data_IF_352955694801
#
_entry.id   IF_352955694801
#
_cell.length_a   1.000
_cell.length_b   1.000
_cell.length_c   1.000
_cell.angle_alpha   90.00
_cell.angle_beta   90.00
_cell.angle_gamma   90.00
#
_symmetry.space_group_name_H-M   'P 1'
#
loop_
_entity.id
_entity.type
_entity.pdbx_description
1 polymer ?
#
# COMPACT_ATOMS: atom_id res chain seq x y z
N UNK A 1 34.17 54.78 43.13
CA UNK A 1 34.23 53.90 42.40
C UNK A 1 33.10 52.87 42.56
N UNK A 2 32.28 52.50 41.78
CA UNK A 2 30.80 51.81 42.20
C UNK A 2 30.71 50.54 42.07
N UNK A 3 30.59 49.51 42.98
CA UNK A 3 30.06 48.05 43.58
C UNK A 3 30.42 47.20 42.19
N UNK A 4 30.97 46.13 42.48
CA UNK A 4 30.50 45.42 41.18
C UNK A 4 29.28 44.50 41.00
N UNK A 5 28.20 44.47 41.75
CA UNK A 5 27.07 43.32 42.29
C UNK A 5 26.21 43.39 40.99
N UNK A 6 26.18 43.84 39.93
CA UNK A 6 25.20 43.75 38.81
C UNK A 6 25.50 42.50 37.87
N UNK A 7 25.13 41.35 38.09
CA UNK A 7 25.49 40.39 37.32
C UNK A 7 23.94 39.59 37.68
N UNK A 8 22.92 39.82 37.07
CA UNK A 8 22.17 38.90 36.48
C UNK A 8 22.60 37.94 36.19
N UNK A 9 22.01 36.76 37.42
CA UNK A 9 22.34 35.28 37.29
C UNK A 9 21.17 34.53 36.18
N UNK A 10 21.75 34.10 34.80
CA UNK A 10 21.20 33.43 34.16
C UNK A 10 20.58 32.33 34.31
N UNK A 11 20.43 31.65 35.78
CA UNK A 11 19.70 30.41 36.04
C UNK A 11 18.60 30.25 36.33
N UNK A 12 17.61 29.23 35.49
CA UNK A 12 16.17 29.09 35.46
C UNK A 12 15.73 28.85 33.77
N UNK A 13 16.44 28.54 33.00
CA UNK A 13 16.08 27.82 32.15
C UNK A 13 15.52 26.31 32.54
N UNK A 14 14.11 26.24 33.12
CA UNK A 14 13.34 25.39 33.53
C UNK A 14 12.76 25.11 32.44
N UNK A 15 13.87 23.68 32.08
CA UNK A 15 12.96 22.53 30.94
C UNK A 15 12.39 21.91 31.28
N UNK A 16 11.04 22.36 31.85
CA UNK A 16 9.93 21.90 31.63
C UNK A 16 9.38 21.15 30.22
N UNK A 17 10.07 19.92 30.09
CA UNK A 17 9.63 18.89 29.49
C UNK A 17 8.27 18.88 29.58
N UNK A 18 7.13 19.30 29.36
CA UNK A 18 5.79 18.77 28.93
C UNK A 18 5.10 17.87 28.37
N UNK A 19 4.12 17.00 27.86
CA UNK A 19 4.08 16.14 27.69
C UNK A 19 3.33 16.89 25.82
N UNK A 20 3.43 18.16 26.16
CA UNK A 20 3.42 18.90 24.78
C UNK A 20 4.62 19.01 23.94
N UNK A 21 5.41 19.23 24.68
CA UNK A 21 6.96 19.24 23.69
C UNK A 21 7.44 18.23 22.97
N UNK A 22 6.92 16.86 23.36
CA UNK A 22 7.15 15.66 22.75
C UNK A 22 6.52 15.13 21.55
N UNK A 23 4.59 15.64 21.78
CA UNK A 23 3.81 15.75 20.57
C UNK A 23 4.15 17.07 19.57
N UNK A 24 4.34 18.34 19.92
CA UNK A 24 5.12 18.99 19.16
C UNK A 24 6.38 18.42 17.93
N UNK A 25 7.03 18.20 18.78
CA UNK A 25 7.91 17.62 18.26
C UNK A 25 7.97 16.15 17.49
N UNK A 26 7.34 15.41 17.80
CA UNK A 26 6.30 14.17 16.80
C UNK A 26 5.35 15.10 15.50
N UNK A 27 4.79 15.94 15.86
CA UNK A 27 3.85 17.00 14.63
C UNK A 27 5.03 17.76 13.90
N UNK A 28 6.37 18.02 14.70
CA UNK A 28 7.17 18.90 13.35
C UNK A 28 7.54 17.41 12.47
N UNK A 29 8.20 16.00 12.85
CA UNK A 29 8.65 15.30 12.73
C UNK A 29 7.39 14.86 10.74
N UNK A 30 6.34 14.55 11.47
CA UNK A 30 5.30 13.86 10.66
C UNK A 30 4.55 15.24 9.68
N UNK A 31 4.56 16.73 10.01
CA UNK A 31 4.80 17.84 8.77
C UNK A 31 5.96 17.48 8.06
N UNK A 32 7.49 17.65 8.60
CA UNK A 32 8.39 17.31 7.49
C UNK A 32 8.31 16.56 6.39
N UNK A 33 8.21 15.40 7.13
CA UNK A 33 7.70 13.92 6.09
C UNK A 33 6.61 14.12 5.50
N UNK A 34 5.41 14.64 5.33
CA UNK A 34 4.75 14.58 4.64
C UNK A 34 4.62 15.92 3.70
N UNK A 35 5.74 16.68 3.93
CA UNK A 35 5.41 17.79 3.10
C UNK A 35 6.50 17.40 1.83
N UNK A 36 7.33 16.59 2.07
CA UNK A 36 8.36 15.91 1.68
C UNK A 36 7.71 14.61 0.61
N UNK A 37 7.03 13.57 1.05
CA UNK A 37 6.07 12.96 0.72
C UNK A 37 4.94 13.86 -0.56
N UNK A 38 4.64 14.71 0.01
CA UNK A 38 3.39 16.14 -1.01
C UNK A 38 4.23 16.25 -2.37
N UNK A 39 5.55 16.43 -2.06
CA UNK A 39 6.28 17.05 -2.69
C UNK A 39 6.58 15.97 -3.76
N UNK A 40 7.17 14.63 -3.30
CA UNK A 40 7.38 13.61 -4.53
C UNK A 40 6.48 13.15 -4.70
N UNK A 41 5.06 13.21 -3.96
CA UNK A 41 4.10 12.40 -4.52
C UNK A 41 3.10 13.68 -5.96
N UNK A 42 3.29 14.95 -5.98
CA UNK A 42 3.33 15.73 -7.16
C UNK A 42 4.23 15.57 -8.26
N UNK A 43 5.63 15.17 -8.32
CA UNK A 43 6.16 15.11 -9.42
C UNK A 43 6.14 13.72 -9.38
N UNK A 44 5.66 12.41 -8.93
CA UNK A 44 5.28 11.27 -8.92
C UNK A 44 3.94 11.57 -10.02
N UNK A 45 2.99 11.85 -9.40
CA UNK A 45 1.23 12.12 -10.05
C UNK A 45 1.75 12.75 -11.26
N UNK A 46 3.16 13.67 -11.43
CA UNK A 46 3.17 14.38 -12.92
C UNK A 46 3.53 13.55 -14.07
N UNK A 47 4.93 13.09 -13.48
CA UNK A 47 5.65 11.66 -14.46
C UNK A 47 4.73 10.50 -14.54
N UNK A 48 3.94 10.39 -13.43
CA UNK A 48 3.31 8.86 -13.58
C UNK A 48 2.07 8.78 -14.20
N UNK A 49 1.23 10.16 -14.36
CA UNK A 49 -0.53 10.09 -14.19
C UNK A 49 -0.53 9.82 -15.80
N UNK A 50 0.65 10.25 -16.52
CA UNK A 50 0.33 9.68 -17.91
C UNK A 50 0.89 8.37 -18.62
N UNK A 51 1.31 7.78 -17.27
CA UNK A 51 2.19 6.51 -17.44
C UNK A 51 1.17 5.82 -17.68
N UNK A 52 -0.03 5.79 -16.03
CA UNK A 52 -0.78 5.54 -15.62
C UNK A 52 -2.53 4.97 -16.54
N UNK A 53 -2.18 6.77 -16.97
CA UNK A 53 -3.45 6.44 -17.62
C UNK A 53 -3.34 5.84 -19.43
N UNK A 54 -2.28 5.92 -19.46
CA UNK A 54 -2.00 4.82 -21.14
C UNK A 54 -1.85 3.41 -20.12
N UNK A 55 -1.83 2.93 -19.08
CA UNK A 55 -1.65 1.60 -18.72
C UNK A 55 -3.30 0.82 -18.68
N UNK A 56 -3.73 2.10 -18.26
CA UNK A 56 -5.67 1.61 -17.67
C UNK A 56 -5.91 1.52 -18.77
N UNK A 57 -5.52 2.99 -20.46
CA UNK A 57 -6.78 2.65 -21.25
C UNK A 57 -5.93 1.19 -22.10
N UNK A 58 -4.88 1.00 -21.81
CA UNK A 58 -4.37 0.01 -22.60
C UNK A 58 -5.65 -1.57 -22.02
N UNK A 59 -4.97 -1.46 -20.50
CA UNK A 59 -6.10 -2.39 -19.80
C UNK A 59 -7.29 -2.63 -20.31
N UNK A 60 -8.04 -1.39 -20.76
CA UNK A 60 -9.56 -1.27 -21.28
C UNK A 60 -9.81 -1.76 -22.63
N UNK A 61 -8.75 -1.34 -23.20
CA UNK A 61 -8.87 -1.73 -25.06
C UNK A 61 -8.51 -3.14 -25.03
N UNK A 62 -7.71 -3.89 -24.45
CA UNK A 62 -7.44 -5.14 -24.34
C UNK A 62 -8.55 -5.78 -23.92
N UNK A 63 -9.02 -5.68 -22.65
CA UNK A 63 -10.32 -6.33 -22.23
C UNK A 63 -11.52 -5.96 -22.81
N UNK A 64 -11.70 -4.89 -24.16
CA UNK A 64 -12.75 -4.81 -24.82
C UNK A 64 -12.77 -5.44 -26.29
N UNK A 65 -11.46 -5.58 -26.41
CA UNK A 65 -10.98 -6.26 -27.52
C UNK A 65 -11.20 -7.77 -27.55
N UNK A 66 -10.85 -8.69 -26.58
CA UNK A 66 -10.40 -9.65 -25.73
C UNK A 66 -12.21 -9.85 -26.05
N UNK A 67 -13.28 -9.54 -25.13
CA UNK A 67 -14.67 -9.39 -25.28
C UNK A 67 -15.15 -9.71 -26.59
N UNK A 68 -14.89 -8.38 -27.55
CA UNK A 68 -15.56 -8.30 -28.69
C UNK A 68 -14.80 -9.48 -29.64
N UNK A 69 -13.53 -9.75 -29.49
CA UNK A 69 -12.95 -11.04 -30.02
C UNK A 69 -13.74 -11.96 -29.59
N UNK A 70 -13.85 -12.90 -28.51
CA UNK A 70 -14.53 -13.88 -28.25
C UNK A 70 -15.85 -13.77 -28.82
N UNK A 71 -16.59 -12.71 -28.53
CA UNK A 71 -18.19 -12.67 -28.85
C UNK A 71 -18.55 -12.68 -30.43
N UNK A 72 -17.51 -12.09 -31.16
CA UNK A 72 -17.50 -12.21 -32.88
C UNK A 72 -16.67 -13.86 -32.81
N UNK A 73 -16.49 -14.15 -32.45
CA UNK A 73 -15.26 -15.97 -32.92
C UNK A 73 -16.96 -16.76 -32.57
N UNK A 74 -17.41 -16.77 -31.29
CA UNK A 74 -18.29 -17.34 -30.64
C UNK A 74 -20.00 -17.36 -32.11
N UNK A 75 -19.92 -15.56 -32.18
CA UNK A 75 -20.93 -15.69 -33.73
C UNK A 75 -20.36 -16.91 -34.78
N UNK A 76 -19.25 -15.96 -35.63
CA UNK A 76 -18.73 -16.76 -36.80
C UNK A 76 -18.61 -18.49 -36.47
N UNK A 77 -18.04 -19.04 -35.08
CA UNK A 77 -18.32 -20.07 -35.18
C UNK A 77 -19.69 -20.84 -35.23
N UNK A 78 -21.24 -20.00 -34.54
CA UNK A 78 -22.10 -20.56 -34.62
C UNK A 78 -22.59 -20.43 -35.91
N UNK A 79 -22.28 -19.36 -36.75
CA UNK A 79 -22.72 -19.25 -38.34
C UNK A 79 -22.36 -20.40 -39.22
N UNK A 80 -20.60 -20.96 -38.87
CA UNK A 80 -20.16 -21.77 -39.54
C UNK A 80 -20.65 -23.31 -39.65
N UNK A 81 -20.92 -23.46 -38.02
CA UNK A 81 -21.45 -25.02 -37.48
C UNK A 81 -22.92 -25.30 -37.43
N UNK A 82 -23.50 -24.29 -37.70
CA UNK A 82 -25.24 -24.31 -37.74
C UNK A 82 -25.56 -24.65 -36.37
N UNK A 83 -24.35 -23.92 -35.22
CA UNK A 83 -24.86 -24.54 -33.74
C UNK A 83 -25.42 -23.49 -32.97
N UNK A 84 -26.49 -23.04 -32.16
CA UNK A 84 -26.92 -22.19 -31.79
C UNK A 84 -26.01 -21.23 -30.98
N UNK A 85 -25.56 -20.00 -30.59
CA UNK A 85 -24.74 -18.97 -30.40
C UNK A 85 -24.96 -18.90 -29.18
N UNK A 86 -25.85 -19.59 -28.50
CA UNK A 86 -26.06 -19.78 -26.75
C UNK A 86 -24.94 -20.79 -26.19
N UNK A 87 -25.18 -22.45 -27.08
CA UNK A 87 -24.01 -22.73 -27.03
C UNK A 87 -22.48 -22.74 -26.97
N UNK A 88 -22.22 -22.07 -27.69
CA UNK A 88 -20.84 -21.70 -28.50
C UNK A 88 -20.27 -20.63 -27.19
N UNK A 89 -21.55 -20.21 -26.72
CA UNK A 89 -20.83 -18.90 -25.60
C UNK A 89 -20.94 -19.40 -24.62
N UNK A 90 -21.48 -20.81 -24.28
CA UNK A 90 -21.22 -21.65 -22.76
C UNK A 90 -20.45 -22.34 -22.57
N UNK A 91 -20.00 -22.75 -23.62
CA UNK A 91 -18.48 -23.31 -23.77
C UNK A 91 -17.42 -22.57 -23.38
N UNK A 92 -17.46 -21.84 -24.31
CA UNK A 92 -16.11 -20.63 -24.33
C UNK A 92 -15.92 -19.88 -22.70
N UNK A 93 -17.19 -19.89 -21.91
CA UNK A 93 -17.37 -19.31 -20.76
C UNK A 93 -16.96 -20.30 -19.33
N UNK A 94 -17.60 -21.71 -19.91
CA UNK A 94 -17.06 -22.68 -19.24
C UNK A 94 -15.67 -22.70 -19.22
N UNK A 95 -15.21 -22.89 -20.08
CA UNK A 95 -13.53 -22.73 -20.16
C UNK A 95 -12.96 -21.86 -19.87
N UNK A 96 -13.41 -20.63 -19.82
CA UNK A 96 -12.38 -19.71 -19.38
C UNK A 96 -12.56 -19.70 -17.32
N UNK A 97 -14.00 -20.09 -16.90
CA UNK A 97 -14.14 -20.19 -15.44
C UNK A 97 -13.31 -21.57 -14.98
N UNK A 98 -13.09 -22.60 -15.76
CA UNK A 98 -12.26 -23.58 -15.50
C UNK A 98 -10.58 -22.88 -15.34
N UNK A 99 -9.81 -22.15 -16.90
CA UNK A 99 -8.82 -22.03 -16.31
C UNK A 99 -8.74 -20.90 -15.37
N UNK A 100 -9.41 -19.98 -15.31
CA UNK A 100 -9.31 -19.55 -13.82
C UNK A 100 -9.38 -19.72 -12.55
N UNK A 101 -10.16 -21.23 -12.29
CA UNK A 101 -10.43 -21.93 -11.59
C UNK A 101 -8.63 -22.40 -11.09
N UNK A 102 -7.89 -22.99 -12.07
CA UNK A 102 -6.89 -23.79 -12.17
C UNK A 102 -5.84 -22.45 -11.95
N UNK A 103 -5.79 -21.35 -12.37
CA UNK A 103 -4.75 -20.25 -12.15
C UNK A 103 -4.79 -20.09 -10.58
N UNK A 104 -6.06 -19.70 -9.88
CA UNK A 104 -6.29 -19.14 -8.57
C UNK A 104 -5.66 -20.25 -7.67
N UNK A 105 -6.54 -21.82 -7.87
CA UNK A 105 -6.01 -23.26 -7.02
C UNK A 105 -4.10 -22.88 -7.40
N UNK A 106 -3.61 -22.53 -8.25
CA UNK A 106 -2.24 -22.42 -8.53
C UNK A 106 -1.34 -21.59 -7.74
N UNK A 107 -2.18 -20.26 -7.88
CA UNK A 107 -1.47 -18.87 -7.08
C UNK A 107 -1.72 -19.34 -5.74
N UNK A 108 -2.65 -19.52 -4.82
CA UNK A 108 -3.07 -20.32 -3.41
C UNK A 108 -1.26 -20.54 -3.05
N UNK A 109 -0.82 -21.29 -3.90
CA UNK A 109 0.56 -22.20 -3.31
C UNK A 109 1.80 -21.27 -3.16
N UNK A 110 1.58 -19.74 -3.51
CA UNK A 110 2.99 -18.76 -3.23
C UNK A 110 2.87 -17.58 -2.36
N UNK A 111 2.26 -16.98 -1.68
CA UNK A 111 2.26 -15.89 -0.73
C UNK A 111 3.57 -15.95 -0.52
N UNK A 112 4.32 -15.80 -1.27
CA UNK A 112 5.92 -15.20 -0.80
C UNK A 112 5.35 -13.78 -0.13
N UNK A 113 6.33 -13.99 1.38
CA UNK A 113 6.14 -12.91 2.36
C UNK A 113 6.19 -11.56 1.67
N UNK A 114 5.82 -10.72 1.10
CA UNK A 114 6.42 -9.76 0.18
C UNK A 114 7.17 -8.91 1.16
N UNK A 115 7.35 -9.33 2.45
CA UNK A 115 8.68 -8.60 3.31
C UNK A 115 8.63 -9.37 4.50
N UNK A 116 9.55 -10.56 3.93
CA UNK A 116 10.09 -11.66 5.29
C UNK A 116 10.54 -10.71 6.30
N UNK A 117 11.53 -9.88 6.60
CA UNK A 117 12.54 -8.99 7.27
C UNK A 117 11.68 -8.22 8.02
N UNK A 118 10.26 -7.43 7.28
CA UNK A 118 9.58 -6.58 8.03
C UNK A 118 8.54 -7.26 8.33
N UNK A 119 7.94 -8.13 8.86
CA UNK A 119 7.07 -8.85 9.27
C UNK A 119 8.00 -9.94 10.61
N UNK A 120 8.83 -9.97 10.50
CA UNK A 120 10.27 -10.36 11.74
C UNK A 120 10.08 -9.54 12.94
N UNK A 121 10.86 -7.86 12.60
CA UNK A 121 10.68 -7.16 12.85
C UNK A 121 9.61 -7.20 14.12
N UNK A 122 8.07 -6.91 13.33
CA UNK A 122 6.69 -6.78 13.87
C UNK A 122 6.59 -7.97 14.61
N UNK A 123 7.27 -9.05 14.56
CA UNK A 123 7.12 -9.95 15.36
C UNK A 123 7.63 -10.04 16.98
N UNK A 124 8.92 -9.65 17.02
CA UNK A 124 9.67 -9.12 17.91
C UNK A 124 9.23 -8.02 18.76
N UNK A 125 8.60 -6.72 18.09
CA UNK A 125 8.08 -5.86 18.68
C UNK A 125 6.91 -6.15 19.60
N UNK A 126 5.87 -7.61 19.24
CA UNK A 126 5.08 -7.72 19.75
C UNK A 126 5.66 -8.56 21.01
N UNK A 127 6.60 -9.12 20.65
CA UNK A 127 6.97 -10.36 21.77
C UNK A 127 7.67 -9.37 22.83
N UNK A 128 8.62 -8.30 22.46
CA UNK A 128 8.95 -7.27 23.55
C UNK A 128 7.45 -6.31 24.18
N UNK A 129 6.33 -5.66 23.74
CA UNK A 129 5.46 -5.81 24.22
C UNK A 129 4.84 -6.39 25.30
N UNK A 130 4.64 -7.74 24.92
CA UNK A 130 3.94 -8.95 25.54
C UNK A 130 4.99 -9.37 27.09
N UNK A 131 6.13 -8.96 26.59
CA UNK A 131 7.12 -9.18 27.50
C UNK A 131 7.10 -8.50 29.05
N UNK A 132 6.84 -7.01 28.00
CA UNK A 132 6.57 -6.09 29.10
C UNK A 132 5.53 -5.55 29.72
N UNK A 133 4.13 -6.21 29.37
CA UNK A 133 2.69 -6.15 30.02
C UNK A 133 3.07 -7.59 31.09
N UNK A 134 3.79 -8.31 30.63
CA UNK A 134 4.00 -9.55 31.66
C UNK A 134 5.08 -9.41 32.89
N UNK A 135 6.03 -8.35 32.37
CA UNK A 135 6.51 -8.07 33.73
C UNK A 135 6.78 -6.64 33.60
N UNK A 136 5.74 -6.07 34.42
CA UNK A 136 5.04 -4.24 34.75
C UNK A 136 6.68 -4.07 36.03
N UNK A 137 7.42 -4.78 36.55
CA UNK A 137 8.14 -4.47 37.29
C UNK A 137 10.06 -4.62 37.16
N UNK A 138 10.53 -4.84 36.58
CA UNK A 138 11.64 -5.05 35.85
C UNK A 138 12.33 -3.18 36.18
N UNK A 139 11.74 -2.23 36.24
CA UNK A 139 12.21 -0.87 36.25
C UNK A 139 11.40 -0.10 37.27
N UNK A 140 12.35 -0.28 38.65
CA UNK A 140 12.62 0.45 39.49
C UNK A 140 13.93 1.04 39.81
#
# INVERSE_FOLDING_TARGET
MPDPSSQPTPEGRDSSHGPSSWIEAMLAIVSSRAELIRLEAKDAARKGSNKAARVIAAILCITFGWSLLLAGSIGALSHLAGWSWFWSALAIGAIHIIIAAILLRKSSGACTPLFPVTRAEFQRDREWIENLQKNPKSKA
#
